data_IF_107452227154
#
_entry.id   IF_107452227154
#
_cell.length_a   1.000
_cell.length_b   1.000
_cell.length_c   1.000
_cell.angle_alpha   90.00
_cell.angle_beta   90.00
_cell.angle_gamma   90.00
#
_symmetry.space_group_name_H-M   'P 1'
#
loop_
_entity.id
_entity.type
_entity.pdbx_description
1 polymer ?
#
# COMPACT_ATOMS: atom_id res chain seq x y z
N UNK A 1 5.47 9.27 -25.54
CA UNK A 1 5.83 9.37 -24.63
C UNK A 1 6.67 10.73 -23.71
N UNK A 2 5.28 11.52 -23.08
CA UNK A 2 5.96 12.66 -22.52
C UNK A 2 6.67 13.08 -21.94
N UNK A 3 7.67 13.92 -21.57
CA UNK A 3 8.58 14.14 -21.24
C UNK A 3 8.82 15.16 -19.93
N UNK A 4 8.84 14.41 -18.81
CA UNK A 4 8.47 14.60 -17.50
C UNK A 4 9.82 15.13 -16.58
N UNK A 5 9.49 16.78 -16.65
CA UNK A 5 10.86 17.20 -15.38
C UNK A 5 11.22 16.34 -14.43
N UNK A 6 12.37 15.73 -14.04
CA UNK A 6 12.34 14.90 -12.62
C UNK A 6 11.67 15.59 -11.33
N UNK A 7 11.22 16.91 -11.27
CA UNK A 7 10.44 17.41 -10.22
C UNK A 7 9.10 16.82 -10.22
N UNK A 8 9.09 16.41 -11.71
CA UNK A 8 7.54 15.74 -11.66
C UNK A 8 7.28 14.08 -11.79
N UNK A 9 8.07 13.46 -11.58
CA UNK A 9 8.56 11.95 -11.14
C UNK A 9 8.25 11.63 -9.43
N UNK A 10 7.74 10.91 -9.46
CA UNK A 10 7.67 10.10 -8.13
C UNK A 10 7.60 8.49 -7.77
N UNK A 11 8.46 8.09 -6.96
CA UNK A 11 8.51 6.71 -7.35
C UNK A 11 8.07 6.60 -5.42
N UNK A 12 6.75 5.73 -5.49
CA UNK A 12 6.03 5.58 -4.48
C UNK A 12 5.97 4.19 -3.85
N UNK A 13 6.32 3.40 -2.90
CA UNK A 13 6.36 2.42 -2.59
C UNK A 13 5.63 1.82 -1.56
N UNK A 14 4.60 0.67 -1.97
CA UNK A 14 3.68 0.37 -1.42
C UNK A 14 4.12 -1.34 -0.15
N UNK A 15 3.83 -1.10 1.15
CA UNK A 15 4.42 -1.46 2.66
C UNK A 15 3.82 -2.02 2.76
N UNK A 16 4.05 -3.29 3.87
CA UNK A 16 2.77 -3.98 4.48
C UNK A 16 2.72 -5.39 4.89
N UNK A 17 2.13 -5.84 5.83
CA UNK A 17 1.72 -7.04 5.63
C UNK A 17 1.34 -7.71 4.59
N UNK A 18 1.44 -9.49 4.57
CA UNK A 18 0.51 -10.06 3.61
C UNK A 18 -0.48 -9.66 3.92
N UNK A 19 -1.35 -9.85 3.10
CA UNK A 19 -3.41 -9.62 3.24
C UNK A 19 -3.57 -8.52 3.24
N UNK A 20 -2.44 -7.39 3.49
CA UNK A 20 -2.96 -6.16 3.68
C UNK A 20 -3.31 -5.53 2.81
N UNK A 21 -3.52 -5.66 1.71
CA UNK A 21 -4.10 -5.18 0.37
C UNK A 21 -3.35 -4.41 -1.01
N UNK A 22 -1.88 -4.25 -0.68
CA UNK A 22 -1.25 -3.42 -1.37
C UNK A 22 -1.41 -3.56 -2.92
N UNK A 23 -1.45 -5.11 -3.22
CA UNK A 23 -1.91 -4.97 -4.60
C UNK A 23 -3.28 -4.71 -4.77
N UNK A 24 -4.35 -5.05 -4.52
CA UNK A 24 -5.05 -4.39 -4.77
C UNK A 24 -5.46 -3.09 -5.01
N UNK A 25 -5.07 -2.10 -3.62
CA UNK A 25 -4.66 -0.44 -3.67
C UNK A 25 -3.92 -0.49 -5.12
N UNK A 26 -2.54 -1.07 -5.34
CA UNK A 26 -1.99 -0.75 -6.18
C UNK A 26 -2.80 -0.67 -7.70
N UNK A 27 -3.72 -2.09 -7.67
CA UNK A 27 -4.78 -2.34 -9.06
C UNK A 27 -5.72 -0.69 -9.00
N UNK A 28 -6.30 -0.42 -8.05
CA UNK A 28 -7.59 0.76 -8.11
C UNK A 28 -6.70 1.55 -8.14
N UNK A 29 -4.99 2.23 -7.88
CA UNK A 29 -5.10 3.68 -7.96
C UNK A 29 -4.61 3.08 -9.58
N UNK A 30 -3.93 2.74 -9.91
CA UNK A 30 -3.66 2.18 -11.68
C UNK A 30 -4.65 2.16 -12.70
N UNK A 31 -6.52 1.44 -12.14
CA UNK A 31 -7.26 1.71 -12.50
C UNK A 31 -8.03 3.33 -12.88
N UNK A 32 -7.76 3.75 -11.89
CA UNK A 32 -8.21 5.27 -11.50
C UNK A 32 -7.33 6.02 -11.87
N UNK A 33 -6.18 5.92 -12.26
CA UNK A 33 -5.42 6.61 -12.90
C UNK A 33 -5.68 6.64 -14.77
N UNK A 34 -6.61 5.92 -15.08
CA UNK A 34 -6.78 5.06 -16.26
C UNK A 34 -5.45 4.93 -17.16
N UNK A 35 -4.40 4.12 -16.08
CA UNK A 35 -3.22 3.50 -16.83
C UNK A 35 -3.76 1.79 -17.42
N UNK A 36 -5.07 1.32 -16.75
CA UNK A 36 -5.48 0.18 -17.21
C UNK A 36 -6.70 0.15 -16.99
N UNK A 37 -7.62 -0.06 -18.39
CA UNK A 37 -8.81 -0.30 -18.43
C UNK A 37 -10.08 -0.99 -17.82
N UNK A 38 -9.51 -2.43 -16.93
CA UNK A 38 -10.13 -3.11 -16.59
C UNK A 38 -9.40 -3.36 -15.21
N UNK A 39 -10.16 -2.76 -14.14
CA UNK A 39 -9.41 -3.29 -12.83
C UNK A 39 -9.46 -4.68 -12.78
N UNK A 40 -8.18 -5.03 -12.16
CA UNK A 40 -7.52 -6.72 -12.03
C UNK A 40 -8.19 -6.90 -10.59
N UNK A 41 -7.81 -8.09 -10.55
CA UNK A 41 -8.00 -9.11 -9.21
C UNK A 41 -6.85 -9.50 -8.69
N UNK A 42 -6.12 -10.23 -7.49
CA UNK A 42 -5.64 -10.71 -7.30
C UNK A 42 -5.92 -12.48 -7.43
N UNK A 43 -7.13 -12.63 -6.62
CA UNK A 43 -7.71 -14.16 -6.50
C UNK A 43 -8.40 -14.29 -7.73
N UNK A 44 -8.47 -13.58 -8.69
CA UNK A 44 -8.89 -14.28 -10.06
C UNK A 44 -7.45 -14.14 -10.94
N UNK A 45 -6.15 -13.75 -10.32
CA UNK A 45 -5.30 -13.96 -11.39
C UNK A 45 -5.05 -12.66 -12.26
N UNK A 46 -5.90 -11.87 -12.25
CA UNK A 46 -6.30 -10.78 -13.20
C UNK A 46 -5.50 -9.13 -13.15
N UNK A 47 -4.45 -9.50 -11.90
CA UNK A 47 -4.11 -8.67 -11.52
C UNK A 47 -2.58 -8.29 -12.27
N UNK A 48 -2.47 -6.75 -12.85
CA UNK A 48 -1.27 -6.36 -13.79
C UNK A 48 -0.17 -6.12 -12.81
N UNK A 49 -0.17 -5.89 -11.58
CA UNK A 49 1.03 -6.06 -10.38
C UNK A 49 1.85 -7.64 -10.56
N UNK A 50 1.38 -8.74 -10.32
CA UNK A 50 1.14 -10.35 -10.05
C UNK A 50 0.88 -10.89 -11.39
N UNK A 51 1.79 -11.07 -12.21
CA UNK A 51 1.72 -11.39 -13.65
C UNK A 51 2.57 -12.67 -13.51
N UNK A 52 3.35 -12.95 -13.11
CA UNK A 52 4.35 -14.31 -12.56
C UNK A 52 3.56 -15.20 -12.36
N UNK A 53 3.44 -17.05 -13.19
CA UNK A 53 2.38 -17.58 -12.97
C UNK A 53 3.05 -18.45 -11.56
N UNK A 54 3.80 -18.24 -10.89
CA UNK A 54 4.11 -18.23 -9.11
C UNK A 54 2.76 -17.72 -8.33
N UNK A 55 3.10 -16.15 -8.60
CA UNK A 55 1.81 -15.23 -8.09
C UNK A 55 0.89 -15.47 -8.41
N UNK A 56 0.21 -15.82 -9.32
CA UNK A 56 -0.82 -16.34 -9.98
C UNK A 56 -1.19 -17.39 -9.41
N UNK A 57 -0.71 -18.42 -9.18
CA UNK A 57 -0.94 -19.78 -8.54
C UNK A 57 -1.33 -19.84 -7.00
N UNK A 58 0.00 -19.01 -6.51
CA UNK A 58 -0.45 -18.81 -5.16
C UNK A 58 -1.15 -17.48 -4.53
N UNK A 59 -1.55 -16.63 -5.18
CA UNK A 59 -2.67 -15.75 -5.09
C UNK A 59 -1.88 -14.31 -3.99
N UNK A 60 -0.52 -14.55 -4.33
CA UNK A 60 0.17 -13.64 -3.51
C UNK A 60 1.42 -13.08 -4.48
N UNK A 61 1.72 -12.14 -4.24
CA UNK A 61 3.14 -10.95 -4.80
C UNK A 61 4.59 -11.98 -3.88
N UNK A 62 5.17 -12.28 -4.87
CA UNK A 62 6.03 -12.48 -4.60
C UNK A 62 7.73 -11.97 -5.28
N UNK A 63 7.43 -10.77 -6.24
CA UNK A 63 8.21 -10.29 -6.90
C UNK A 63 8.16 -8.94 -6.44
N UNK A 64 9.00 -7.57 -6.89
CA UNK A 64 8.37 -6.34 -6.79
C UNK A 64 8.17 -5.98 -8.05
N UNK A 65 7.21 -5.41 -8.29
CA UNK A 65 6.35 -4.69 -9.63
C UNK A 65 6.54 -3.26 -9.49
N UNK A 66 6.84 -2.76 -10.82
CA UNK A 66 6.90 -1.41 -11.43
C UNK A 66 5.60 -0.65 -11.86
N UNK A 67 4.10 0.01 -11.35
CA UNK A 67 3.58 0.72 -12.33
C UNK A 67 3.12 1.65 -12.68
N UNK A 68 3.72 2.12 -13.73
CA UNK A 68 3.91 3.68 -14.01
C UNK A 68 2.00 3.81 -14.46
N UNK A 69 2.29 5.09 -13.71
CA UNK A 69 0.33 5.80 -14.02
C UNK A 69 1.09 7.54 -13.87
N UNK A 70 -0.08 8.49 -14.73
CA UNK A 70 -0.59 9.70 -14.43
C UNK A 70 -1.46 10.16 -13.22
N UNK A 71 -1.17 11.21 -12.64
CA UNK A 71 -2.21 11.74 -11.68
C UNK A 71 -1.56 12.93 -11.48
N UNK A 72 -2.81 13.93 -11.64
CA UNK A 72 -2.48 15.57 -11.50
C UNK A 72 -1.34 16.38 -11.98
N UNK A 73 -1.08 15.94 -13.01
CA UNK A 73 -0.09 16.20 -14.31
C UNK A 73 1.61 15.97 -13.42
N UNK A 74 1.81 14.46 -12.43
CA UNK A 74 2.96 14.38 -12.16
C UNK A 74 2.61 12.46 -12.43
N UNK A 75 3.87 12.16 -13.10
CA UNK A 75 4.14 10.53 -13.35
C UNK A 75 4.52 9.84 -12.06
N UNK A 76 3.49 8.68 -11.69
CA UNK A 76 3.94 8.43 -10.27
C UNK A 76 4.47 6.67 -10.81
N UNK A 77 5.28 6.44 -9.93
CA UNK A 77 5.98 4.79 -10.57
C UNK A 77 5.64 4.48 -9.21
N UNK A 78 4.62 3.68 -9.17
CA UNK A 78 4.11 1.95 -8.02
C UNK A 78 4.74 1.06 -7.79
N UNK A 79 5.73 1.21 -6.83
CA UNK A 79 6.63 0.05 -6.27
C UNK A 79 5.31 -1.17 -5.64
N UNK A 80 4.54 -1.88 -6.08
CA UNK A 80 4.02 -3.16 -5.43
C UNK A 80 5.00 -3.72 -4.81
N UNK A 81 5.19 -4.40 -3.80
CA UNK A 81 6.18 -4.96 -2.71
C UNK A 81 5.03 -5.99 -2.10
N UNK A 82 6.50 -7.32 -2.36
CA UNK A 82 6.04 -8.34 -1.19
C UNK A 82 5.47 -8.25 0.24
N UNK A 83 4.11 -8.60 0.56
CA UNK A 83 3.79 -8.90 1.50
C UNK A 83 4.43 -10.14 3.27
N UNK A 84 5.40 -11.39 2.38
CA UNK A 84 5.89 -12.56 3.16
C UNK A 84 7.06 -11.96 3.58
N UNK A 85 7.67 -12.31 4.48
CA UNK A 85 8.89 -12.10 5.21
C UNK A 85 10.02 -12.58 4.18
N UNK A 86 9.96 -13.44 3.55
CA UNK A 86 10.76 -14.40 2.75
C UNK A 86 11.24 -13.62 1.45
N UNK A 87 9.95 -12.61 1.13
CA UNK A 87 10.77 -11.81 0.45
C UNK A 87 10.87 -10.44 0.47
N UNK A 88 11.96 -10.45 1.65
CA UNK A 88 12.37 -9.05 1.89
C UNK A 88 13.61 -8.36 1.24
N UNK A 89 14.04 -9.30 0.45
CA UNK A 89 15.32 -9.08 -0.58
C UNK A 89 14.51 -7.94 -1.77
N UNK A 90 13.33 -8.20 -2.17
CA UNK A 90 11.88 -7.49 -3.13
C UNK A 90 11.70 -5.98 -2.56
N UNK A 91 11.34 -6.47 -1.41
CA UNK A 91 11.03 -5.19 -0.50
C UNK A 91 12.28 -4.16 -0.68
N UNK A 92 13.26 -4.08 0.33
CA UNK A 92 14.84 -3.43 -0.28
C UNK A 92 15.06 -3.06 -1.02
N UNK A 93 14.52 -4.03 -2.37
CA UNK A 93 15.31 -3.05 -3.85
C UNK A 93 14.14 -2.45 -4.07
N UNK A 94 13.04 -2.39 -3.81
CA UNK A 94 12.19 -0.94 -4.23
C UNK A 94 12.42 -0.15 -2.98
N UNK A 95 12.43 -0.38 -1.93
CA UNK A 95 12.69 0.80 -1.07
C UNK A 95 14.16 1.73 -1.55
N UNK A 96 15.10 0.84 -1.71
CA UNK A 96 16.34 1.69 -2.60
C UNK A 96 16.03 3.18 -3.32
N UNK A 97 15.05 2.64 -4.66
CA UNK A 97 14.78 3.66 -5.65
C UNK A 97 13.47 4.91 -5.39
N UNK A 98 12.35 4.22 -4.21
CA UNK A 98 11.32 5.14 -3.62
C UNK A 98 12.01 6.39 -2.75
N UNK A 99 11.15 7.38 -3.74
CA UNK A 99 11.08 8.58 -2.76
C UNK A 99 10.13 9.07 -1.78
N UNK A 100 9.22 7.78 -1.42
CA UNK A 100 8.06 7.85 -0.53
C UNK A 100 7.69 6.52 -0.16
N UNK A 101 6.85 6.04 0.27
CA UNK A 101 5.73 5.18 0.65
C UNK A 101 4.57 4.87 1.76
N UNK A 102 3.52 4.18 1.32
CA UNK A 102 3.01 4.22 2.01
C UNK A 102 2.72 2.86 2.54
N UNK A 103 2.65 2.75 4.00
CA UNK A 103 2.62 1.72 4.38
C UNK A 103 0.97 1.32 4.58
N UNK A 104 0.38 -0.11 3.96
CA UNK A 104 -1.38 -0.41 4.23
C UNK A 104 -1.03 -1.40 6.09
N UNK A 105 -1.97 -1.06 6.85
CA UNK A 105 -2.77 -2.20 7.50
C UNK A 105 -4.08 -2.02 7.58
N UNK A 106 -4.13 -3.26 7.84
CA UNK A 106 -5.24 -4.13 7.93
C UNK A 106 -6.00 -3.44 9.46
N UNK A 107 -7.26 -2.98 9.07
CA UNK A 107 -8.32 -2.49 10.31
C UNK A 107 -9.06 -3.75 11.15
N UNK A 108 -8.29 -4.85 10.32
CA UNK A 108 -9.05 -6.33 11.44
C UNK A 108 -7.75 -7.19 12.09
N UNK A 109 -6.62 -7.39 11.62
CA UNK A 109 -5.34 -7.54 12.38
C UNK A 109 -4.58 -6.67 13.01
N UNK A 110 -4.76 -5.00 12.55
CA UNK A 110 -4.29 -4.03 13.17
C UNK A 110 -2.46 -4.29 12.69
N UNK A 111 -1.67 -3.52 13.61
CA UNK A 111 -0.18 -3.83 13.39
C UNK A 111 0.35 -5.01 13.89
N UNK A 112 0.61 -5.65 12.50
CA UNK A 112 1.25 -7.33 12.62
C UNK A 112 3.32 -6.93 12.65
N UNK A 113 3.26 -8.32 12.95
CA UNK A 113 5.41 -8.74 12.71
C UNK A 113 5.49 -7.97 11.95
N UNK A 114 5.14 -8.20 10.38
CA UNK A 114 5.84 -7.77 9.05
C UNK A 114 5.46 -6.19 9.23
N UNK A 115 4.79 -5.43 9.68
CA UNK A 115 3.89 -4.25 9.27
C UNK A 115 4.97 -3.92 10.07
N UNK A 116 6.03 -3.92 11.55
CA UNK A 116 6.80 -3.09 12.39
C UNK A 116 7.96 -3.59 11.37
N UNK A 117 8.49 -4.86 10.45
CA UNK A 117 9.69 -4.85 10.12
C UNK A 117 9.32 -3.90 8.71
N UNK A 118 8.44 -3.90 7.85
CA UNK A 118 8.73 -2.29 6.48
C UNK A 118 8.68 -1.18 7.19
N UNK A 119 7.84 -0.92 8.44
CA UNK A 119 8.21 0.48 8.98
C UNK A 119 9.38 0.66 9.33
N UNK A 120 9.85 -0.24 10.39
CA UNK A 120 11.92 -0.04 10.32
C UNK A 120 12.65 -0.23 9.21
N UNK A 121 12.49 -0.64 8.21
CA UNK A 121 13.14 -0.31 6.58
C UNK A 121 12.89 1.16 5.99
N UNK A 122 11.56 1.31 6.15
CA UNK A 122 11.67 2.72 6.21
C UNK A 122 11.90 3.93 6.50
N UNK A 123 11.91 3.60 7.97
CA UNK A 123 12.74 4.36 8.84
C UNK A 123 14.08 4.06 8.49
N UNK A 124 14.75 3.16 8.38
CA UNK A 124 16.46 3.01 8.26
C UNK A 124 16.83 3.78 6.67
N UNK A 125 15.98 4.30 6.13
CA UNK A 125 16.25 5.24 4.66
C UNK A 125 15.42 6.26 4.93
N UNK A 126 15.03 7.03 6.08
CA UNK A 126 14.54 7.82 6.48
C UNK A 126 13.14 8.70 5.01
N UNK A 127 12.44 7.38 4.65
CA UNK A 127 11.74 7.95 3.67
C UNK A 127 10.70 8.30 4.52
N UNK A 128 10.12 9.30 3.54
CA UNK A 128 8.38 9.69 3.86
C UNK A 128 7.67 9.07 3.97
N UNK A 129 6.72 8.69 5.14
CA UNK A 129 5.86 7.62 4.83
C UNK A 129 4.33 7.94 5.64
N UNK A 130 3.04 7.55 4.26
CA UNK A 130 2.06 7.79 4.68
C UNK A 130 1.66 6.14 4.98
N UNK A 131 0.34 6.46 6.30
CA UNK A 131 0.32 5.18 6.60
C UNK A 131 -1.65 5.45 5.92
N UNK A 132 -2.00 3.95 5.56
CA UNK A 132 -3.59 3.77 4.86
C UNK A 132 -4.12 2.48 5.58
N UNK A 133 -4.99 2.74 6.73
CA UNK A 133 -5.93 1.73 6.95
C UNK A 133 -6.83 0.89 6.16
N UNK A 134 -6.51 -0.22 6.04
CA UNK A 134 -7.46 -0.70 4.98
C UNK A 134 -8.48 -1.72 5.06
N UNK A 135 -9.32 -1.99 4.87
CA UNK A 135 -10.56 -3.52 4.65
C UNK A 135 -11.79 -2.85 6.00
N UNK A 136 -11.39 -1.87 5.98
CA UNK A 136 -12.62 -0.69 6.85
C UNK A 136 -13.82 -1.58 7.00
N UNK A 137 -14.46 -1.97 5.39
CA UNK A 137 -15.76 -2.41 5.14
C UNK A 137 -15.80 -4.01 5.95
N UNK A 138 -14.60 -4.56 6.60
CA UNK A 138 -14.73 -6.70 7.17
C UNK A 138 -14.93 -6.38 8.77
N UNK A 139 -15.36 -7.31 8.76
CA UNK A 139 -15.74 -7.76 10.31
C UNK A 139 -14.38 -7.58 11.04
N UNK A 140 -14.78 -7.20 12.57
CA UNK A 140 -13.79 -6.57 13.19
C UNK A 140 -12.60 -5.81 12.54
N UNK A 141 -13.41 -4.63 11.87
CA UNK A 141 -12.81 -3.61 11.41
C UNK A 141 -12.82 -3.06 12.47
N UNK A 142 -11.48 -1.95 13.10
CA UNK A 142 -11.29 -1.33 14.33
C UNK A 142 -10.63 -0.51 13.97
N UNK A 143 -10.96 0.88 14.07
CA UNK A 143 -10.00 2.11 13.31
C UNK A 143 -9.01 2.44 14.47
N UNK A 144 -9.78 2.58 15.67
CA UNK A 144 -9.44 3.36 17.09
C UNK A 144 -8.68 2.54 17.51
N UNK A 145 -8.65 1.27 17.54
CA UNK A 145 -7.68 0.01 17.95
C UNK A 145 -6.44 0.43 17.01
N UNK A 146 -6.92 0.05 15.42
CA UNK A 146 -6.13 0.10 14.75
C UNK A 146 -5.04 1.15 14.90
N UNK A 147 -5.26 2.50 14.90
CA UNK A 147 -4.14 3.61 15.74
C UNK A 147 -3.84 3.99 16.58
N UNK A 148 -4.09 3.20 17.97
CA UNK A 148 -3.50 2.67 18.94
C UNK A 148 -2.56 2.09 18.93
N UNK A 149 -2.65 1.24 18.21
CA UNK A 149 -1.61 0.31 17.98
C UNK A 149 -0.57 0.43 17.04
N UNK A 150 -0.91 1.27 16.23
CA UNK A 150 0.40 2.07 14.98
C UNK A 150 0.95 3.30 16.51
N UNK A 151 0.22 3.63 17.38
CA UNK A 151 1.51 4.51 17.61
C UNK A 151 1.88 3.98 19.00
N UNK A 152 1.18 2.95 19.34
CA UNK A 152 2.36 2.33 20.44
C UNK A 152 3.66 1.43 19.98
N UNK A 153 3.56 0.86 18.96
CA UNK A 153 4.21 0.07 17.92
C UNK A 153 5.10 0.25 17.08
N UNK A 154 4.66 1.72 16.44
CA UNK A 154 5.54 2.28 14.88
C UNK A 154 6.06 3.46 15.29
N UNK A 155 4.94 4.13 15.97
CA UNK A 155 5.44 5.54 16.17
C UNK A 155 4.20 6.56 16.84
N UNK A 156 4.57 7.19 18.33
CA UNK A 156 3.63 7.85 19.19
C UNK A 156 3.21 8.66 17.92
N UNK A 157 3.67 9.42 16.78
CA UNK A 157 3.63 10.45 16.43
C UNK A 157 2.77 10.09 15.21
N UNK A 158 1.83 8.69 15.25
CA UNK A 158 0.90 8.79 14.17
C UNK A 158 -0.28 9.18 14.33
N UNK A 159 -0.62 9.74 13.45
CA UNK A 159 -2.12 11.12 13.42
C UNK A 159 -2.69 10.79 12.35
N UNK A 160 -4.11 10.76 13.42
CA UNK A 160 -5.10 10.33 11.60
C UNK A 160 -5.40 12.15 11.16
N UNK A 161 -5.22 11.89 9.57
CA UNK A 161 -5.97 12.79 9.07
C UNK A 161 -7.02 12.90 8.63
N UNK A 162 -7.36 11.65 8.68
CA UNK A 162 -9.13 11.14 7.85
C UNK A 162 -9.18 9.80 9.31
N UNK A 163 -10.98 10.56 8.74
CA UNK A 163 -11.69 9.92 10.36
C UNK A 163 -12.84 8.98 9.17
N UNK A 164 -12.97 7.40 9.37
CA UNK A 164 -13.90 6.86 8.94
C UNK A 164 -15.26 7.16 9.39
N UNK A 165 -16.25 7.07 8.30
CA UNK A 165 -17.53 7.17 8.61
C UNK A 165 -18.04 5.71 8.86
N UNK A 166 -18.55 5.17 9.39
CA UNK A 166 -18.64 3.51 10.62
C UNK A 166 -17.86 3.04 10.08
N UNK A 167 -18.28 1.54 10.19
CA UNK A 167 -16.98 0.26 10.29
C UNK A 167 -18.10 -0.37 10.10
N UNK A 168 -17.06 -1.66 9.24
CA UNK A 168 -17.50 -2.87 8.82
C UNK A 168 -18.37 -2.94 7.65
N UNK A 169 -19.85 -3.49 8.07
CA UNK A 169 -20.63 -3.26 6.75
C UNK A 169 -21.22 -1.90 6.73
N UNK A 170 -21.09 -0.89 7.81
CA UNK A 170 -21.63 0.54 8.39
C UNK A 170 -20.76 1.23 7.59
N UNK A 171 -19.67 0.89 6.74
CA UNK A 171 -18.44 2.04 6.47
C UNK A 171 -18.83 2.86 4.84
N UNK A 172 -19.00 4.31 5.13
CA UNK A 172 -19.78 4.61 4.40
C UNK A 172 -18.52 5.77 3.34
N UNK A 173 -17.66 5.89 3.77
CA UNK A 173 -16.17 6.83 3.38
C UNK A 173 -15.53 7.12 4.82
N UNK A 174 -14.66 7.95 4.14
CA UNK A 174 -14.32 9.20 5.04
C UNK A 174 -13.80 10.50 5.18
N UNK A 175 -13.88 11.30 6.17
CA UNK A 175 -14.11 12.94 6.74
C UNK A 175 -12.39 13.54 5.94
N UNK A 176 -12.26 13.99 5.63
CA UNK A 176 -11.04 14.70 5.65
C UNK A 176 -10.76 15.59 6.59
N UNK A 177 -9.54 15.56 7.96
CA UNK A 177 -9.51 16.31 8.24
C UNK A 177 -8.67 17.75 8.44
N UNK A 178 -8.32 18.21 6.68
CA UNK A 178 -7.70 19.02 6.54
C UNK A 178 -7.99 19.86 5.72
#
# INVERSE_FOLDING_TARGET
>A
MESYAPEKIRNVALLGHYGSGKTSLAELMTFRAGAIKRLGSVNEGTSVSDYDQSEIDRHMSISLALLPLEWNGHKLNLLDTPGYADFAGEVKAGLRVADACVVLVCATSSVEVGTQQVWAYSRELNLPTVVAISKMDRDNADFQKTLADMQSKLSSRCVAIQMPIGSQADFKGVIDLV
#
